data_IF_680077812338
#
_entry.id   IF_680077812338
#
_cell.length_a   1.000
_cell.length_b   1.000
_cell.length_c   1.000
_cell.angle_alpha   90.00
_cell.angle_beta   90.00
_cell.angle_gamma   90.00
#
_symmetry.space_group_name_H-M   'P 1'
#
loop_
_entity.id
_entity.type
_entity.pdbx_description
1 polymer ?
#
# COMPACT_ATOMS: atom_id res chain seq x y z
N UNK A 1 -21.00 16.97 14.10
CA UNK A 1 -19.63 16.28 14.27
C UNK A 1 -19.31 15.53 14.86
N UNK A 2 -18.93 14.24 14.84
CA UNK A 2 -18.12 13.02 15.55
C UNK A 2 -17.36 13.04 15.83
N UNK A 3 -17.23 12.34 17.13
CA UNK A 3 -15.77 12.49 18.20
C UNK A 3 -15.65 11.29 19.10
N UNK A 4 -14.34 10.59 18.44
CA UNK A 4 -13.93 9.28 19.29
C UNK A 4 -12.78 9.70 20.58
N UNK A 5 -12.92 9.41 21.55
CA UNK A 5 -12.04 10.10 22.58
C UNK A 5 -11.36 8.66 23.14
N UNK A 6 -10.08 8.79 23.19
CA UNK A 6 -9.33 7.94 23.68
C UNK A 6 -8.49 8.02 24.49
N UNK A 7 -8.45 7.42 25.90
CA UNK A 7 -7.06 7.69 26.98
C UNK A 7 -5.79 6.80 26.77
N UNK A 8 -4.80 7.81 26.90
CA UNK A 8 -3.82 7.42 26.85
C UNK A 8 -2.76 7.14 28.11
N UNK A 9 -2.04 6.12 27.96
CA UNK A 9 -1.17 5.71 29.23
C UNK A 9 -0.28 5.28 28.51
N UNK A 10 1.52 5.42 29.48
CA UNK A 10 1.36 6.32 30.57
C UNK A 10 1.38 7.90 30.17
N UNK A 11 0.82 8.69 30.78
CA UNK A 11 0.49 10.14 30.96
C UNK A 11 2.31 11.12 30.35
N UNK A 12 1.76 11.49 28.95
CA UNK A 12 3.29 12.05 28.34
C UNK A 12 3.47 10.98 27.33
N UNK A 13 3.24 9.71 27.18
CA UNK A 13 3.18 9.38 25.92
C UNK A 13 3.24 9.71 24.79
N UNK A 14 2.52 10.86 24.29
CA UNK A 14 2.19 11.37 23.30
C UNK A 14 3.62 12.46 22.96
N UNK A 15 4.15 13.03 24.02
CA UNK A 15 5.66 12.99 23.67
C UNK A 15 6.46 12.14 23.03
N UNK A 16 6.27 10.96 22.92
CA UNK A 16 7.39 10.40 22.36
C UNK A 16 6.35 9.08 21.18
N UNK A 17 5.23 9.92 21.02
CA UNK A 17 4.37 9.03 20.12
C UNK A 17 3.74 10.21 18.94
N UNK A 18 4.49 10.76 18.34
CA UNK A 18 4.08 11.95 17.21
C UNK A 18 3.34 11.04 16.08
N UNK A 19 3.23 10.10 16.19
CA UNK A 19 2.07 9.04 15.27
C UNK A 19 1.05 9.44 15.31
N UNK A 20 0.33 9.89 16.36
CA UNK A 20 -0.76 9.89 16.63
C UNK A 20 -1.67 10.89 15.69
N UNK A 21 -0.69 12.41 15.34
CA UNK A 21 -1.33 12.79 14.04
C UNK A 21 -1.95 12.01 12.67
N UNK A 22 -1.21 11.00 12.77
CA UNK A 22 -1.31 9.77 11.36
C UNK A 22 -2.94 9.40 11.37
N UNK A 23 -3.36 9.16 12.39
CA UNK A 23 -4.43 8.46 13.00
C UNK A 23 -5.59 9.05 11.94
N UNK A 24 -6.66 7.66 11.75
CA UNK A 24 -7.65 8.08 10.52
C UNK A 24 -8.88 7.22 10.97
N UNK A 25 -10.06 7.73 10.98
CA UNK A 25 -11.21 6.82 11.46
C UNK A 25 -11.89 5.99 9.76
N UNK A 26 -12.05 4.75 9.43
CA UNK A 26 -12.88 4.53 8.83
C UNK A 26 -14.22 3.73 8.62
N UNK A 27 -14.71 3.88 8.03
CA UNK A 27 -16.73 3.24 8.01
C UNK A 27 -16.57 1.83 7.59
N UNK A 28 -17.60 1.43 7.56
CA UNK A 28 -17.49 -0.19 7.79
C UNK A 28 -17.36 -0.79 6.24
N UNK A 29 -17.43 0.45 5.15
CA UNK A 29 -16.75 0.38 3.79
C UNK A 29 -15.83 -0.03 3.65
N UNK A 30 -14.71 0.58 4.82
CA UNK A 30 -13.33 0.41 4.90
C UNK A 30 -12.98 1.66 3.85
N UNK A 31 -13.99 2.90 3.79
CA UNK A 31 -13.80 4.50 3.18
C UNK A 31 -12.75 4.86 4.42
N UNK A 32 -11.33 5.41 4.38
CA UNK A 32 -11.13 6.80 4.93
C UNK A 32 -12.01 8.21 5.00
N UNK A 33 -12.53 8.64 6.32
CA UNK A 33 -12.73 9.77 6.40
C UNK A 33 -11.68 10.95 7.09
N UNK A 34 -12.07 12.39 6.40
CA UNK A 34 -11.02 12.92 7.36
C UNK A 34 -11.11 13.64 8.80
N UNK A 35 -10.51 13.49 9.09
CA UNK A 35 -9.86 13.12 10.52
C UNK A 35 -9.18 14.22 11.30
N UNK A 36 -9.56 14.86 12.34
CA UNK A 36 -8.26 15.90 12.85
C UNK A 36 -8.16 15.22 14.41
N UNK A 37 -6.99 15.31 14.30
CA UNK A 37 -6.76 14.34 15.70
C UNK A 37 -5.44 15.76 16.64
N UNK A 38 -6.18 15.23 18.14
CA UNK A 38 -5.60 15.89 19.01
C UNK A 38 -5.21 15.44 19.85
N UNK A 39 -4.32 15.95 21.19
CA UNK A 39 -4.23 15.29 22.58
C UNK A 39 -3.99 16.52 23.38
N UNK A 40 -5.02 16.16 24.17
CA UNK A 40 -5.42 16.89 25.52
C UNK A 40 -5.30 16.47 27.16
N UNK A 41 -4.65 16.93 27.81
CA UNK A 41 -4.73 15.88 29.28
C UNK A 41 -4.66 14.52 28.91
N UNK A 42 -3.91 13.95 28.04
CA UNK A 42 -3.59 12.58 28.02
C UNK A 42 -4.93 11.75 27.40
N UNK A 43 -6.33 12.65 26.64
CA UNK A 43 -6.97 12.15 26.01
C UNK A 43 -6.70 12.57 24.46
N UNK A 44 -6.75 11.61 23.79
CA UNK A 44 -6.59 11.52 22.30
C UNK A 44 -7.67 11.15 21.71
N UNK A 45 -8.17 12.68 21.02
CA UNK A 45 -9.57 12.69 20.07
C UNK A 45 -9.47 12.78 18.91
N UNK A 46 -10.07 12.00 18.57
CA UNK A 46 -10.43 11.96 16.52
C UNK A 46 -11.99 12.68 16.68
N UNK A 47 -12.08 13.43 15.26
CA UNK A 47 -12.98 14.14 14.77
C UNK A 47 -13.08 14.46 13.38
N UNK A 48 -14.38 13.95 13.08
CA UNK A 48 -14.82 14.19 11.71
C UNK A 48 -16.06 14.94 11.68
N UNK A 49 -16.17 15.05 10.07
CA UNK A 49 -17.40 16.06 10.26
C UNK A 49 -18.92 15.81 10.50
N UNK A 50 -19.18 14.48 10.46
CA UNK A 50 -20.17 13.44 10.85
C UNK A 50 -20.34 12.73 11.73
N UNK A 51 -21.77 12.12 12.54
CA UNK A 51 -21.55 11.26 14.26
C UNK A 51 -22.26 9.66 13.69
N UNK A 52 -21.00 8.76 13.35
CA UNK A 52 -21.36 7.59 13.30
C UNK A 52 -20.37 6.69 14.27
N UNK A 53 -20.62 5.34 13.74
CA UNK A 53 -19.72 4.50 14.33
C UNK A 53 -18.07 4.10 13.49
N UNK A 54 -17.50 3.92 13.79
CA UNK A 54 -15.91 3.67 12.93
C UNK A 54 -14.64 2.93 13.69
N UNK A 55 -13.89 2.51 12.34
CA UNK A 55 -13.15 1.73 13.48
C UNK A 55 -11.90 3.08 13.13
N UNK A 56 -10.91 3.50 14.55
CA UNK A 56 -9.61 4.38 14.40
C UNK A 56 -8.69 3.50 14.13
N UNK A 57 -7.59 3.82 13.38
CA UNK A 57 -6.44 2.80 12.71
C UNK A 57 -5.22 4.03 13.31
N UNK A 58 -4.67 3.81 13.78
CA UNK A 58 -2.89 4.40 14.08
C UNK A 58 -1.97 3.87 14.16
N UNK A 59 -0.51 4.35 13.74
CA UNK A 59 0.57 3.24 14.10
C UNK A 59 1.06 3.57 15.61
N UNK A 60 0.88 2.17 15.89
CA UNK A 60 1.21 2.32 17.27
C UNK A 60 2.57 1.06 18.00
N UNK A 61 3.56 1.55 18.69
CA UNK A 61 4.58 1.14 19.00
C UNK A 61 4.24 -0.31 19.71
N UNK A 62 4.59 -1.47 18.99
CA UNK A 62 5.09 -2.53 18.96
C UNK A 62 6.31 -3.71 19.46
N UNK A 63 6.23 -3.94 20.34
CA UNK A 63 7.79 -4.72 20.50
C UNK A 63 7.98 -6.16 19.32
N UNK A 64 8.91 -5.42 18.96
CA UNK A 64 9.76 -6.24 18.26
C UNK A 64 9.12 -6.55 16.93
N UNK A 65 8.21 -5.41 16.73
CA UNK A 65 7.48 -5.19 15.33
C UNK A 65 7.39 -3.67 14.76
N UNK A 66 8.51 -2.66 15.30
CA UNK A 66 8.23 -1.65 15.51
C UNK A 66 7.02 -0.85 15.31
N UNK A 67 6.30 -0.03 14.34
CA UNK A 67 4.88 0.68 14.83
C UNK A 67 4.08 0.87 13.85
N UNK A 68 3.63 -0.88 13.53
CA UNK A 68 2.93 -1.05 12.90
C UNK A 68 1.08 -0.60 13.02
N UNK A 69 0.54 -0.45 12.03
CA UNK A 69 -0.78 0.65 12.05
C UNK A 69 -1.78 -0.37 12.81
N UNK A 70 -2.45 -0.01 13.58
CA UNK A 70 -3.36 -0.77 14.63
C UNK A 70 -4.68 -0.58 14.73
N UNK A 71 -5.44 -1.17 14.75
CA UNK A 71 -7.13 -0.64 14.48
C UNK A 71 -7.82 -1.43 15.25
N UNK A 72 -8.85 -0.19 15.91
CA UNK A 72 -9.85 -0.42 16.73
C UNK A 72 -10.81 -1.43 16.59
N UNK A 73 -12.06 -2.52 16.91
CA UNK A 73 -12.89 -2.54 16.47
C UNK A 73 -14.05 -1.69 16.13
N UNK A 74 -15.04 -1.61 15.76
CA UNK A 74 -15.70 -0.44 15.58
C UNK A 74 -16.75 -0.04 16.87
N UNK A 75 -16.46 1.28 16.77
CA UNK A 75 -16.34 1.88 17.88
C UNK A 75 -17.46 3.08 17.80
N UNK A 76 -18.42 2.86 18.89
CA UNK A 76 -19.35 4.47 18.93
C UNK A 76 -18.58 5.14 19.33
N UNK A 77 -19.27 6.72 19.14
CA UNK A 77 -19.22 7.63 19.97
C UNK A 77 -20.07 8.12 21.28
N UNK A 78 -19.02 8.84 22.53
CA UNK A 78 -19.18 8.80 23.92
C UNK A 78 -18.28 9.53 23.88
N UNK A 79 -18.88 10.39 25.31
CA UNK A 79 -18.76 10.87 25.89
C UNK A 79 -17.22 10.79 26.77
N UNK A 80 -17.38 9.53 27.31
CA UNK A 80 -16.16 9.03 27.94
C UNK A 80 -15.00 8.65 27.46
N UNK A 81 -13.69 8.31 27.29
CA UNK A 81 -13.13 7.84 26.36
C UNK A 81 -12.85 6.57 26.26
N UNK A 82 -12.22 5.83 25.66
CA UNK A 82 -11.93 4.69 25.57
C UNK A 82 -10.40 4.31 25.87
N UNK A 83 -10.13 3.51 26.55
CA UNK A 83 -9.09 2.79 26.68
C UNK A 83 -7.92 2.54 25.18
N UNK A 84 -7.60 3.09 25.24
CA UNK A 84 -6.82 3.11 23.80
C UNK A 84 -5.93 1.61 23.15
N UNK A 85 -5.17 1.43 24.20
CA UNK A 85 -3.97 0.36 24.07
C UNK A 85 -5.27 -0.99 24.36
N UNK A 86 -6.22 -1.21 25.00
CA UNK A 86 -7.01 -2.23 25.38
C UNK A 86 -8.30 -2.17 23.97
N UNK A 87 -8.62 -1.33 23.50
CA UNK A 87 -9.17 -0.97 22.45
C UNK A 87 -8.35 -1.48 20.91
N UNK A 88 -7.14 -1.36 20.51
CA UNK A 88 -6.63 -1.56 20.06
C UNK A 88 -5.86 -2.82 19.97
N UNK A 89 -5.60 -3.73 21.39
CA UNK A 89 -5.38 -5.10 21.89
C UNK A 89 -7.11 -5.92 20.96
N UNK A 90 -7.88 -5.28 21.56
CA UNK A 90 -9.44 -5.46 20.93
C UNK A 90 -9.28 -5.86 19.34
N UNK A 91 -9.00 -4.75 18.97
CA UNK A 91 -9.11 -4.85 17.28
C UNK A 91 -7.81 -5.98 17.05
N UNK A 92 -7.05 -6.15 16.97
CA UNK A 92 -6.11 -6.63 17.17
C UNK A 92 -6.10 -8.67 16.85
N UNK A 93 -6.90 -8.89 17.92
CA UNK A 93 -7.28 -10.14 18.39
C UNK A 93 -8.66 -10.48 17.73
N UNK A 94 -9.23 -9.56 17.41
CA UNK A 94 -10.37 -9.66 16.42
C UNK A 94 -10.15 -9.66 14.99
N UNK A 95 -9.19 -9.09 14.55
CA UNK A 95 -8.34 -9.37 13.29
C UNK A 95 -7.62 -10.97 12.86
N UNK A 96 -7.18 -11.74 14.07
CA UNK A 96 -6.00 -12.86 14.14
C UNK A 96 -7.42 -13.59 14.11
N UNK A 97 -8.38 -13.64 14.96
CA UNK A 97 -9.69 -14.71 15.35
C UNK A 97 -10.61 -15.08 14.14
N UNK A 98 -10.69 -13.69 13.13
CA UNK A 98 -11.77 -13.44 12.29
C UNK A 98 -10.52 -14.40 10.60
N UNK A 99 -9.75 -13.86 10.71
CA UNK A 99 -8.77 -14.45 9.38
C UNK A 99 -8.68 -16.11 9.93
N UNK A 100 -7.99 -16.45 11.30
CA UNK A 100 -8.31 -17.66 12.00
C UNK A 100 -9.14 -18.88 11.00
N UNK A 101 -10.39 -18.08 11.91
CA UNK A 101 -11.75 -18.72 10.98
C UNK A 101 -11.98 -19.01 9.81
N UNK A 102 -11.60 -17.98 8.99
CA UNK A 102 -11.89 -18.07 7.44
C UNK A 102 -10.28 -19.10 7.11
N UNK A 103 -9.72 -19.26 7.63
CA UNK A 103 -8.78 -20.14 6.54
C UNK A 103 -8.98 -21.49 7.31
N UNK A 104 -8.87 -21.69 8.40
CA UNK A 104 -9.69 -23.17 9.14
C UNK A 104 -10.72 -23.86 8.06
N UNK A 105 -11.99 -22.66 7.93
CA UNK A 105 -12.71 -23.63 6.80
C UNK A 105 -12.42 -23.63 5.89
N UNK A 106 -10.77 -23.25 5.14
CA UNK A 106 -10.44 -23.04 3.88
C UNK A 106 -9.25 -24.50 3.76
N UNK A 107 -9.04 -25.05 5.23
CA UNK A 107 -8.76 -26.36 5.61
C UNK A 107 -7.34 -26.07 5.46
N UNK A 108 -6.81 -25.25 6.11
CA UNK A 108 -5.67 -24.49 6.80
C UNK A 108 -5.27 -25.10 7.66
N UNK A 109 -4.28 -26.14 7.94
CA UNK A 109 -3.84 -26.88 9.23
C UNK A 109 -3.18 -25.61 9.71
N UNK A 110 -3.44 -25.47 11.14
CA UNK A 110 -3.21 -24.60 12.00
C UNK A 110 -2.56 -25.30 13.21
N UNK A 111 -1.19 -24.37 13.14
CA UNK A 111 -0.31 -24.77 14.04
C UNK A 111 -0.48 -24.64 15.35
N UNK A 112 0.12 -25.47 16.35
CA UNK A 112 -0.12 -25.80 17.78
C UNK A 112 0.43 -24.23 18.90
N UNK A 113 1.67 -24.01 17.71
CA UNK A 113 2.24 -22.59 18.29
C UNK A 113 1.42 -21.55 18.20
N UNK A 114 0.67 -21.14 17.17
CA UNK A 114 -0.85 -20.29 16.68
C UNK A 114 -1.28 -20.54 17.83
N UNK A 115 -1.73 -21.42 18.02
CA UNK A 115 -2.83 -22.02 19.36
C UNK A 115 -2.20 -20.95 20.74
N UNK A 116 -1.26 -21.76 20.86
CA UNK A 116 -0.93 -21.32 22.23
C UNK A 116 -0.80 -20.04 22.42
N UNK A 117 -0.06 -19.29 21.42
CA UNK A 117 0.06 -17.96 21.61
C UNK A 117 -1.04 -17.17 21.21
N UNK A 118 -2.11 -17.76 20.67
CA UNK A 118 -3.12 -16.63 20.31
C UNK A 118 -4.21 -16.94 21.89
N UNK A 119 -4.12 -18.12 22.67
CA UNK A 119 -4.60 -18.01 23.91
C UNK A 119 -3.56 -16.94 24.76
N UNK A 120 -2.75 -17.05 25.02
CA UNK A 120 -2.34 -16.09 25.79
C UNK A 120 -2.29 -14.72 25.07
N UNK A 121 -2.48 -14.11 24.38
CA UNK A 121 -3.07 -12.63 23.98
C UNK A 121 -3.94 -12.50 24.06
N UNK A 122 -4.97 -13.70 24.27
CA UNK A 122 -6.39 -13.42 24.94
C UNK A 122 -6.65 -13.60 26.58
N UNK A 123 -5.71 -14.16 27.20
CA UNK A 123 -5.71 -14.07 28.61
C UNK A 123 -5.15 -12.84 29.13
N UNK A 124 -4.14 -12.11 28.40
CA UNK A 124 -3.91 -10.64 29.02
C UNK A 124 -4.67 -10.03 28.32
N UNK A 125 -5.33 -9.99 27.57
CA UNK A 125 -7.01 -9.24 27.05
C UNK A 125 -7.58 -8.72 27.76
N UNK A 126 -8.18 -10.36 28.35
CA UNK A 126 -9.43 -10.66 29.34
C UNK A 126 -9.06 -10.04 30.86
N UNK A 127 -7.43 -10.08 31.37
CA UNK A 127 -6.49 -9.24 32.46
C UNK A 127 -7.04 -7.82 32.11
N UNK A 128 -6.04 -7.44 30.84
CA UNK A 128 -6.79 -6.01 30.41
C UNK A 128 -7.98 -5.07 30.95
N UNK A 129 -8.91 -5.94 30.29
CA UNK A 129 -10.32 -5.33 30.53
C UNK A 129 -11.28 -5.24 32.02
N UNK A 130 -9.99 -6.43 32.67
CA UNK A 130 -10.54 -6.71 34.04
C UNK A 130 -10.15 -5.54 34.70
N UNK A 131 -8.67 -5.00 34.76
CA UNK A 131 -8.19 -3.89 35.54
C UNK A 131 -7.88 -2.70 35.00
N UNK A 132 -9.53 -1.98 33.82
CA UNK A 132 -9.25 -0.96 33.65
C UNK A 132 -9.44 -0.10 34.89
N UNK A 133 -10.04 -0.17 35.89
CA UNK A 133 -9.85 0.70 37.03
C UNK A 133 -8.31 1.00 37.75
N UNK A 134 -7.19 0.35 37.10
CA UNK A 134 -6.07 0.40 37.23
C UNK A 134 -5.30 0.77 36.27
N UNK A 135 -5.13 2.07 35.84
CA UNK A 135 -4.30 1.84 33.71
C UNK A 135 -3.22 1.44 33.89
N UNK A 136 -2.09 1.96 34.98
CA UNK A 136 -0.72 0.88 34.19
C UNK A 136 -0.80 -0.69 34.52
N UNK A 137 -1.77 -0.78 35.10
CA UNK A 137 -1.97 -2.67 34.68
C UNK A 137 -2.06 -3.17 33.27
N UNK A 138 -3.89 -2.15 32.93
CA UNK A 138 -4.40 -2.35 32.11
C UNK A 138 -3.49 -2.39 30.86
N UNK A 139 -2.95 -1.00 30.53
CA UNK A 139 -2.01 -0.44 29.57
C UNK A 139 -0.90 -1.30 29.21
N UNK A 140 -0.21 -2.47 30.02
CA UNK A 140 1.01 -3.08 30.49
C UNK A 140 -0.13 -4.61 29.91
N UNK A 141 -1.06 -4.90 30.48
CA UNK A 141 -1.80 -6.09 29.88
C UNK A 141 -1.72 -5.78 28.19
N UNK A 142 -2.57 -4.88 28.18
CA UNK A 142 -3.26 -4.44 26.83
C UNK A 142 -2.36 -4.58 25.50
N UNK A 143 -1.14 -3.83 26.02
CA UNK A 143 0.58 -4.07 25.09
C UNK A 143 1.17 -5.46 25.35
N UNK A 144 1.32 -6.09 26.14
CA UNK A 144 1.70 -7.78 26.06
C UNK A 144 0.45 -8.45 25.55
N UNK A 145 -0.45 -8.35 25.26
CA UNK A 145 -1.46 -8.92 24.55
C UNK A 145 -1.75 -8.45 22.76
N UNK A 146 -0.88 -7.24 22.64
CA UNK A 146 -1.01 -6.45 21.34
C UNK A 146 0.20 -7.40 20.17
N UNK A 147 1.13 -7.21 21.31
CA UNK A 147 2.57 -8.07 21.14
C UNK A 147 2.40 -9.63 21.06
N UNK A 148 1.99 -9.87 21.56
CA UNK A 148 1.70 -11.68 21.31
C UNK A 148 0.41 -11.83 20.17
N UNK A 149 -0.22 -10.68 19.69
CA UNK A 149 -1.81 -11.04 18.98
C UNK A 149 -0.52 -11.08 17.67
N UNK A 150 0.31 -10.06 17.34
CA UNK A 150 1.29 -9.37 15.93
C UNK A 150 2.08 -10.86 15.87
N UNK A 151 2.49 -11.65 16.78
CA UNK A 151 3.35 -13.07 16.97
C UNK A 151 2.38 -14.13 16.47
N UNK A 152 0.96 -14.20 16.80
CA UNK A 152 0.23 -14.76 16.15
C UNK A 152 -0.09 -14.59 15.00
N UNK A 153 -0.22 -13.20 14.54
CA UNK A 153 -0.88 -12.96 12.75
C UNK A 153 0.44 -13.33 12.30
N UNK A 154 1.40 -13.14 12.58
CA UNK A 154 2.88 -13.95 11.74
C UNK A 154 2.58 -15.59 11.96
N UNK A 155 2.86 -15.87 12.63
CA UNK A 155 2.59 -17.60 12.73
C UNK A 155 1.00 -17.76 11.69
N UNK A 156 0.22 -17.82 11.98
CA UNK A 156 -0.72 -17.67 11.07
C UNK A 156 -0.60 -17.61 9.61
N UNK A 157 -0.12 -16.05 8.95
CA UNK A 157 0.88 -16.08 8.05
C UNK A 157 1.81 -16.82 7.50
N UNK A 158 2.51 -17.16 8.31
CA UNK A 158 3.69 -18.09 7.54
C UNK A 158 3.25 -19.40 7.64
N UNK A 159 1.77 -20.10 8.29
CA UNK A 159 1.42 -21.22 8.22
C UNK A 159 0.30 -21.21 6.84
N UNK A 160 -0.04 -20.22 6.44
CA UNK A 160 -0.96 -19.91 5.44
C UNK A 160 -0.09 -19.87 3.99
N UNK A 161 1.42 -19.42 3.93
CA UNK A 161 2.01 -19.10 2.83
C UNK A 161 2.66 -20.46 2.72
N UNK A 162 3.46 -20.99 3.62
CA UNK A 162 4.04 -22.31 3.53
C UNK A 162 3.29 -23.54 3.02
N UNK A 163 1.87 -23.61 3.17
CA UNK A 163 1.20 -24.42 2.50
C UNK A 163 0.33 -24.62 1.54
N UNK A 164 0.44 -23.26 1.36
CA UNK A 164 0.01 -22.55 -0.09
C UNK A 164 0.88 -22.80 -1.25
N UNK A 165 1.90 -22.68 -0.47
CA UNK A 165 3.25 -23.28 -1.55
C UNK A 165 3.66 -24.30 -1.62
N UNK A 166 3.56 -25.28 -0.91
CA UNK A 166 3.43 -26.87 -0.65
C UNK A 166 2.40 -27.42 -1.34
N UNK A 167 1.33 -26.20 -1.80
CA UNK A 167 0.21 -27.28 -2.60
C UNK A 167 0.69 -26.82 -4.28
N UNK A 168 0.60 -25.41 -4.72
CA UNK A 168 1.50 -24.95 -5.63
C UNK A 168 2.37 -25.87 -6.27
N UNK A 169 3.40 -26.14 -5.45
CA UNK A 169 4.52 -26.88 -5.90
C UNK A 169 4.37 -28.71 -6.36
N UNK A 170 3.02 -29.07 -5.47
CA UNK A 170 2.42 -29.92 -5.95
C UNK A 170 1.89 -30.26 -7.32
N UNK A 171 1.32 -29.10 -7.68
CA UNK A 171 0.52 -29.40 -9.02
C UNK A 171 1.19 -28.46 -10.10
N UNK A 172 2.27 -27.62 -10.12
CA UNK A 172 3.62 -26.95 -10.71
C UNK A 172 4.51 -27.21 -10.20
N UNK A 173 5.63 -27.34 -11.22
CA UNK A 173 7.13 -27.33 -10.95
C UNK A 173 7.47 -25.72 -10.92
N UNK A 174 6.61 -25.19 -11.55
CA UNK A 174 7.40 -23.68 -11.12
C UNK A 174 5.61 -22.85 -10.91
N UNK A 175 6.12 -21.94 -10.00
CA UNK A 175 4.52 -21.09 -9.61
C UNK A 175 4.39 -19.98 -10.54
N UNK A 176 3.15 -20.28 -11.67
CA UNK A 176 2.58 -18.93 -12.44
C UNK A 176 2.68 -17.65 -12.05
N UNK A 177 3.97 -17.32 -11.15
CA UNK A 177 4.02 -15.93 -10.93
C UNK A 177 4.86 -15.24 -11.80
N UNK A 178 4.86 -14.10 -11.49
CA UNK A 178 6.32 -12.94 -11.92
C UNK A 178 6.58 -12.19 -10.69
N UNK A 179 7.98 -12.76 -10.50
CA UNK A 179 8.44 -12.03 -9.57
C UNK A 179 9.38 -11.51 -10.54
N UNK A 180 9.42 -10.17 -10.06
CA UNK A 180 10.27 -8.86 -10.56
C UNK A 180 10.59 -7.94 -9.82
N UNK A 181 11.79 -6.86 -10.49
CA UNK A 181 12.08 -5.75 -9.71
C UNK A 181 12.28 -4.34 -10.57
N UNK A 182 12.06 -3.56 -10.34
CA UNK A 182 12.65 -2.19 -10.80
C UNK A 182 14.00 -2.45 -11.39
N UNK A 183 14.17 -2.06 -12.63
CA UNK A 183 15.67 -1.96 -13.26
C UNK A 183 15.82 -0.87 -13.37
N UNK A 184 17.78 -0.26 -13.62
CA UNK A 184 18.03 0.70 -14.07
C UNK A 184 19.20 0.44 -14.57
N UNK A 185 19.99 1.11 -15.00
CA UNK A 185 21.33 1.30 -15.77
C UNK A 185 22.04 0.12 -15.52
N UNK A 186 22.65 -0.32 -13.56
CA UNK A 186 23.01 -1.59 -12.94
C UNK A 186 23.34 -2.47 -13.28
N UNK A 187 21.30 -2.59 -13.58
CA UNK A 187 21.35 -4.00 -14.89
C UNK A 187 22.32 -5.00 -15.59
N UNK A 188 22.91 -3.93 -16.13
CA UNK A 188 23.61 -4.23 -17.37
C UNK A 188 24.75 -4.23 -16.97
N UNK A 189 25.50 -4.48 -15.86
CA UNK A 189 26.58 -4.56 -15.56
C UNK A 189 26.99 -6.31 -15.33
N UNK A 190 28.24 -6.75 -15.55
CA UNK A 190 28.23 -8.12 -15.33
C UNK A 190 27.66 -8.49 -14.03
N UNK A 191 27.72 -8.29 -12.42
CA UNK A 191 27.32 -8.30 -11.39
C UNK A 191 25.70 -8.44 -11.21
N UNK A 192 25.23 -7.08 -11.82
CA UNK A 192 23.76 -7.01 -11.85
C UNK A 192 23.11 -8.22 -12.50
N UNK A 193 23.60 -8.10 -13.88
CA UNK A 193 22.78 -9.23 -14.86
C UNK A 193 22.85 -10.33 -14.14
N UNK A 194 24.11 -11.40 -13.53
CA UNK A 194 24.01 -12.34 -13.15
C UNK A 194 22.78 -12.07 -12.06
N UNK A 195 22.92 -11.77 -11.05
CA UNK A 195 22.03 -11.67 -9.43
C UNK A 195 20.85 -11.83 -10.48
N UNK A 196 20.26 -10.27 -11.14
CA UNK A 196 19.10 -10.18 -11.83
C UNK A 196 18.56 -11.57 -12.05
N UNK A 197 18.86 -12.29 -13.40
CA UNK A 197 18.62 -13.43 -14.22
C UNK A 197 18.26 -14.66 -13.25
N UNK A 198 19.44 -14.67 -12.10
CA UNK A 198 19.35 -15.52 -11.17
C UNK A 198 18.07 -15.68 -10.03
N UNK A 199 17.25 -14.58 -9.68
CA UNK A 199 16.44 -14.17 -8.78
C UNK A 199 14.92 -13.88 -9.57
N UNK A 200 15.24 -13.29 -10.73
CA UNK A 200 13.80 -12.46 -11.32
C UNK A 200 13.69 -13.02 -12.71
N UNK A 201 11.98 -13.21 -13.15
CA UNK A 201 11.54 -13.79 -14.12
C UNK A 201 11.32 -12.18 -14.90
N UNK A 202 10.74 -10.98 -14.29
CA UNK A 202 9.83 -10.45 -14.89
C UNK A 202 11.22 -8.96 -14.65
N UNK A 203 10.66 -8.02 -15.27
CA UNK A 203 11.90 -6.64 -15.55
C UNK A 203 10.65 -5.27 -15.45
N UNK A 204 10.66 -4.32 -14.11
CA UNK A 204 9.62 -3.35 -14.77
C UNK A 204 10.57 -2.42 -15.15
N UNK A 205 11.26 -1.99 -16.45
CA UNK A 205 11.60 -1.15 -16.94
C UNK A 205 10.58 0.74 -16.37
N UNK A 206 11.52 1.39 -15.93
CA UNK A 206 10.67 2.48 -15.71
C UNK A 206 10.94 3.39 -17.47
N UNK A 207 9.79 4.63 -17.62
CA UNK A 207 9.43 4.87 -18.63
C UNK A 207 9.14 6.13 -17.84
N UNK A 208 9.99 7.37 -17.63
CA UNK A 208 9.84 8.44 -16.88
C UNK A 208 9.75 9.32 -17.80
N UNK A 209 8.59 10.03 -18.05
CA UNK A 209 8.46 10.97 -19.43
C UNK A 209 9.60 11.91 -19.31
N UNK A 210 9.74 13.08 -18.30
CA UNK A 210 10.33 13.69 -17.85
C UNK A 210 11.81 13.76 -18.02
N UNK A 211 12.50 12.69 -17.95
CA UNK A 211 13.82 11.89 -18.36
C UNK A 211 14.19 11.64 -20.15
N UNK A 212 12.61 11.04 -20.64
CA UNK A 212 12.80 10.79 -21.89
C UNK A 212 12.72 12.15 -22.86
N UNK A 213 12.06 12.80 -22.70
CA UNK A 213 11.37 14.30 -23.24
C UNK A 213 11.59 15.42 -22.30
N UNK A 214 12.73 16.29 -21.89
CA UNK A 214 13.35 17.01 -21.08
C UNK A 214 12.35 18.34 -22.14
N UNK A 215 13.00 18.53 -23.34
CA UNK A 215 12.35 19.74 -23.92
C UNK A 215 11.00 19.15 -24.83
N UNK A 216 10.22 19.92 -25.16
CA UNK A 216 9.09 19.36 -26.49
C UNK A 216 10.11 18.56 -27.82
N UNK A 217 9.31 17.25 -27.97
CA UNK A 217 9.82 17.08 -29.14
C UNK A 217 11.49 16.32 -28.95
N UNK A 218 12.03 16.93 -28.13
CA UNK A 218 13.59 16.38 -28.07
C UNK A 218 13.30 14.74 -27.25
N UNK A 219 13.74 13.20 -27.55
CA UNK A 219 13.21 12.13 -27.09
C UNK A 219 14.69 11.48 -26.70
N UNK A 220 15.42 11.38 -25.81
CA UNK A 220 16.09 9.85 -25.25
C UNK A 220 15.41 8.76 -25.03
N UNK A 221 15.58 8.04 -25.74
CA UNK A 221 15.22 6.65 -25.53
C UNK A 221 16.22 5.64 -25.25
N UNK A 222 17.48 6.16 -25.30
CA UNK A 222 18.13 5.17 -25.19
C UNK A 222 18.64 4.30 -24.09
N UNK A 223 18.21 4.69 -22.90
CA UNK A 223 18.58 4.12 -21.85
C UNK A 223 17.16 3.26 -21.92
N UNK A 224 16.32 3.19 -21.77
CA UNK A 224 14.93 2.23 -22.19
C UNK A 224 15.91 1.39 -23.45
N UNK A 225 16.03 1.09 -24.39
CA UNK A 225 16.45 0.86 -25.62
C UNK A 225 17.17 -0.43 -24.90
N UNK A 226 18.52 0.52 -24.14
CA UNK A 226 19.34 -0.87 -23.61
C UNK A 226 18.58 -1.50 -22.67
N UNK A 227 18.00 -1.04 -21.61
CA UNK A 227 17.49 -2.08 -20.60
C UNK A 227 16.17 -3.35 -21.31
N UNK A 228 15.34 -2.80 -22.12
CA UNK A 228 14.28 -3.66 -23.37
C UNK A 228 15.50 -4.72 -23.62
N UNK A 229 16.22 -4.62 -24.54
CA UNK A 229 17.51 -5.42 -25.20
C UNK A 229 18.05 -6.36 -24.08
N UNK A 230 18.20 -5.62 -22.95
CA UNK A 230 18.70 -6.71 -22.31
C UNK A 230 17.64 -7.62 -21.56
N UNK A 231 16.33 -7.47 -20.98
CA UNK A 231 15.56 -8.34 -21.06
C UNK A 231 14.91 -9.51 -22.23
N UNK A 232 15.26 -8.57 -23.32
CA UNK A 232 14.16 -9.42 -24.66
C UNK A 232 15.42 -10.60 -24.34
N UNK A 233 16.98 -10.37 -24.91
CA UNK A 233 18.05 -11.23 -24.90
C UNK A 233 18.12 -12.17 -23.68
N UNK A 234 18.02 -12.03 -22.57
CA UNK A 234 17.88 -13.09 -21.48
C UNK A 234 16.50 -13.59 -21.18
N UNK A 235 15.49 -13.18 -22.10
CA UNK A 235 13.73 -13.89 -22.19
C UNK A 235 13.33 -13.52 -20.54
N UNK A 236 13.38 -12.29 -20.24
CA UNK A 236 13.17 -11.72 -18.94
C UNK A 236 11.87 -11.11 -19.05
N UNK A 237 10.55 -11.24 -18.54
CA UNK A 237 9.12 -10.46 -19.21
C UNK A 237 9.38 -9.21 -18.57
N UNK A 238 9.04 -8.05 -19.67
CA UNK A 238 9.38 -6.80 -19.35
C UNK A 238 7.80 -6.25 -19.38
N UNK A 239 7.54 -5.68 -18.16
CA UNK A 239 6.77 -4.76 -17.60
C UNK A 239 7.32 -3.17 -17.78
N UNK A 240 6.67 -2.69 -18.67
CA UNK A 240 6.47 -0.70 -19.43
C UNK A 240 5.95 -0.05 -17.77
N UNK A 241 6.61 0.88 -17.67
CA UNK A 241 6.04 1.84 -17.24
C UNK A 241 6.39 2.33 -15.51
N UNK A 242 5.48 3.29 -14.71
CA UNK A 242 4.17 3.90 -15.63
C UNK A 242 4.65 4.95 -16.86
N UNK A 243 3.69 5.00 -17.76
CA UNK A 243 4.15 5.77 -18.69
C UNK A 243 3.27 7.60 -18.39
N UNK A 244 2.53 7.64 -17.59
CA UNK A 244 2.34 9.07 -16.81
C UNK A 244 2.30 8.43 -15.28
N UNK A 245 3.08 9.92 -14.84
CA UNK A 245 3.05 10.07 -13.38
C UNK A 245 1.92 11.32 -12.62
N UNK A 246 1.21 11.33 -12.25
CA UNK A 246 0.12 12.10 -11.62
C UNK A 246 0.98 13.04 -10.54
N UNK A 247 2.05 12.50 -10.05
CA UNK A 247 2.64 13.16 -9.00
C UNK A 247 3.51 14.74 -9.19
N UNK A 248 3.10 15.35 -8.44
CA UNK A 248 3.78 16.66 -8.98
C UNK A 248 5.26 16.77 -9.68
N UNK A 249 5.80 16.01 -9.87
CA UNK A 249 7.36 15.88 -10.64
C UNK A 249 7.30 14.74 -11.55
N UNK A 250 5.95 13.97 -12.06
CA UNK A 250 5.61 13.27 -12.72
C UNK A 250 5.74 13.21 -14.18
N UNK A 251 5.31 14.79 -14.53
CA UNK A 251 5.40 15.46 -15.45
C UNK A 251 6.74 16.47 -16.23
N UNK A 252 6.65 16.39 -17.40
CA UNK A 252 8.11 17.20 -18.07
C UNK A 252 7.61 18.19 -17.46
N UNK A 253 8.76 19.12 -17.16
CA UNK A 253 8.30 20.76 -16.87
C UNK A 253 7.97 21.63 -18.04
N UNK A 254 7.77 21.25 -18.77
CA UNK A 254 7.80 22.27 -20.05
C UNK A 254 6.18 21.92 -20.04
N UNK A 255 5.40 20.93 -19.82
CA UNK A 255 3.93 20.81 -19.78
C UNK A 255 2.85 22.03 -18.85
N UNK A 256 3.58 22.71 -17.82
CA UNK A 256 3.52 23.66 -16.88
C UNK A 256 2.94 24.92 -17.57
N UNK A 257 2.97 25.20 -18.80
CA UNK A 257 2.56 26.29 -19.59
C UNK A 257 1.18 25.82 -19.86
N UNK A 258 0.37 24.88 -20.29
CA UNK A 258 -0.66 23.76 -20.91
C UNK A 258 -1.17 23.75 -19.12
N UNK A 259 -1.18 23.74 -18.07
CA UNK A 259 -1.82 23.40 -16.54
C UNK A 259 -3.15 24.09 -16.72
N UNK A 260 -3.26 25.41 -17.28
CA UNK A 260 -4.98 25.60 -17.52
C UNK A 260 -5.50 25.33 -18.73
N UNK A 261 -5.21 24.93 -19.46
CA UNK A 261 -5.89 24.28 -20.49
C UNK A 261 -5.82 22.56 -20.99
N UNK A 262 -6.85 22.14 -19.88
CA UNK A 262 -6.69 20.76 -19.45
C UNK A 262 -6.88 19.82 -21.09
N UNK A 263 -7.53 20.27 -21.96
CA UNK A 263 -7.77 19.42 -23.29
C UNK A 263 -6.37 19.53 -23.76
N UNK A 264 -5.85 20.52 -24.05
CA UNK A 264 -4.75 20.32 -25.00
C UNK A 264 -3.21 19.68 -24.02
N UNK A 265 -3.28 20.16 -22.92
CA UNK A 265 -2.85 18.95 -21.61
C UNK A 265 -2.98 17.44 -21.89
N UNK A 266 -4.35 17.51 -22.07
CA UNK A 266 -4.53 15.40 -22.53
C UNK A 266 -4.59 15.51 -23.67
N UNK A 267 -3.85 16.09 -24.87
CA UNK A 267 -3.62 15.95 -26.32
C UNK A 267 -2.43 15.48 -25.85
N UNK A 268 -1.40 16.22 -25.29
CA UNK A 268 0.30 15.70 -25.18
C UNK A 268 0.12 14.92 -24.63
N UNK A 269 -0.20 14.39 -23.45
CA UNK A 269 -0.05 12.90 -22.71
C UNK A 269 -0.53 11.92 -23.21
N UNK A 270 -1.54 11.82 -24.17
CA UNK A 270 -2.27 10.78 -24.95
C UNK A 270 -1.02 10.38 -26.33
N UNK A 271 -0.63 11.60 -26.70
CA UNK A 271 0.47 11.65 -27.74
C UNK A 271 1.75 11.24 -27.47
N UNK A 272 2.10 11.34 -25.97
CA UNK A 272 3.30 10.86 -25.30
C UNK A 272 2.94 9.21 -25.39
N UNK A 273 2.20 8.85 -24.64
CA UNK A 273 1.32 7.39 -24.50
C UNK A 273 1.76 6.71 -25.79
N UNK A 274 1.00 7.21 -26.93
CA UNK A 274 1.13 7.13 -28.59
C UNK A 274 2.02 6.16 -28.90
N UNK A 275 3.12 7.41 -28.54
CA UNK A 275 4.56 7.25 -29.08
C UNK A 275 5.35 6.03 -28.07
N UNK A 276 5.40 5.43 -26.67
CA UNK A 276 5.64 5.03 -26.41
C UNK A 276 5.69 4.07 -26.03
N UNK A 277 3.96 3.34 -26.19
CA UNK A 277 3.70 2.00 -27.19
C UNK A 277 4.09 1.57 -28.20
N UNK A 278 3.87 2.52 -28.90
CA UNK A 278 4.29 1.90 -30.36
C UNK A 278 5.57 1.90 -30.72
N UNK A 279 6.02 2.43 -30.20
CA UNK A 279 7.93 2.39 -30.24
C UNK A 279 8.38 0.83 -29.74
N UNK A 280 7.22 0.44 -28.45
CA UNK A 280 7.76 -0.79 -27.88
C UNK A 280 6.91 -2.13 -27.80
N UNK A 281 6.10 -1.88 -29.27
CA UNK A 281 5.03 -3.21 -29.90
C UNK A 281 5.15 -4.37 -29.69
N UNK A 282 4.97 -5.29 -29.73
CA UNK A 282 5.56 -6.56 -29.49
C UNK A 282 6.97 -7.21 -28.09
N UNK A 283 7.81 -5.61 -28.01
CA UNK A 283 8.38 -6.21 -26.65
C UNK A 283 7.95 -6.06 -25.18
N UNK A 284 7.28 -5.07 -25.78
CA UNK A 284 6.61 -5.07 -23.64
C UNK A 284 5.14 -5.49 -24.21
N UNK A 285 4.62 -6.05 -23.23
CA UNK A 285 3.08 -6.76 -23.31
C UNK A 285 2.66 -6.30 -21.92
N UNK A 286 2.76 -5.92 -20.80
CA UNK A 286 2.51 -5.47 -19.99
C UNK A 286 2.82 -3.75 -19.49
N UNK A 287 1.69 -3.33 -19.40
CA UNK A 287 2.04 -2.07 -19.24
C UNK A 287 1.19 -1.56 -18.18
N UNK A 288 2.41 -0.23 -17.70
CA UNK A 288 1.65 0.71 -16.35
C UNK A 288 1.18 1.77 -17.02
N UNK A 289 0.31 2.45 -16.99
CA UNK A 289 -0.54 3.12 -17.99
C UNK A 289 0.09 4.89 -17.24
N UNK A 290 -0.74 4.41 -15.96
CA UNK A 290 -0.50 5.49 -14.94
C UNK A 290 -0.18 5.17 -13.94
N UNK A 291 0.10 6.34 -12.98
CA UNK A 291 0.39 6.23 -11.21
C UNK A 291 -0.15 7.31 -10.91
N UNK A 292 -0.20 7.16 -9.40
CA UNK A 292 -0.84 8.83 -8.57
C UNK A 292 -1.89 9.48 -9.05
N UNK A 293 -2.84 8.55 -10.23
CA UNK A 293 -4.04 8.76 -10.24
C UNK A 293 -5.05 9.40 -9.31
N UNK A 294 -4.83 8.55 -8.06
CA UNK A 294 -6.12 8.80 -7.41
C UNK A 294 -5.56 9.71 -6.27
N UNK A 295 -4.60 10.03 -5.98
CA UNK A 295 -3.93 10.98 -5.00
C UNK A 295 -3.63 12.55 -5.70
N UNK A 296 -2.99 12.08 -7.19
CA UNK A 296 -2.74 13.51 -8.22
C UNK A 296 -1.35 14.46 -7.62
N UNK A 297 -1.40 15.49 -8.03
CA UNK A 297 -0.90 16.47 -7.30
C UNK A 297 0.11 17.46 -8.44
N UNK A 298 0.11 16.29 -10.00
CA UNK A 298 0.57 16.77 -11.00
C UNK A 298 -0.34 18.46 -11.61
N UNK A 299 0.39 19.22 -11.77
CA UNK A 299 -0.26 20.69 -12.62
C UNK A 299 -1.35 21.08 -11.75
N UNK A 300 -1.83 20.60 -10.57
CA UNK A 300 -2.73 21.54 -9.44
C UNK A 300 -4.04 20.62 -10.05
N UNK A 301 -3.90 19.52 -10.89
CA UNK A 301 -5.51 18.73 -11.59
C UNK A 301 -6.15 18.75 -10.44
N UNK A 302 -7.58 18.71 -10.78
CA UNK A 302 -8.94 18.49 -9.63
C UNK A 302 -8.93 16.80 -9.72
N UNK A 303 -9.58 16.40 -8.66
CA UNK A 303 -9.75 14.70 -8.75
C UNK A 303 -10.24 14.22 -9.91
N UNK A 304 -11.18 15.21 -10.67
CA UNK A 304 -12.34 15.06 -11.82
C UNK A 304 -11.02 14.67 -13.09
N UNK A 305 -10.24 15.47 -13.50
CA UNK A 305 -9.14 15.96 -14.16
C UNK A 305 -8.50 15.03 -14.57
N UNK A 306 -7.66 14.90 -13.01
CA UNK A 306 -6.99 13.39 -13.06
C UNK A 306 -7.58 12.00 -13.19
N UNK A 307 -8.75 12.17 -12.92
CA UNK A 307 -9.55 10.68 -13.30
C UNK A 307 -9.99 10.78 -14.77
N UNK A 308 -9.96 11.94 -15.29
CA UNK A 308 -10.45 12.04 -17.27
C UNK A 308 -9.32 11.94 -17.38
N UNK A 309 -7.83 12.17 -17.27
CA UNK A 309 -6.73 12.00 -17.97
C UNK A 309 -5.85 10.45 -17.26
N UNK A 310 -6.67 9.82 -16.83
CA UNK A 310 -5.90 8.76 -16.26
C UNK A 310 -7.00 7.51 -17.30
N UNK A 311 -8.45 8.18 -17.55
CA UNK A 311 -8.96 7.62 -18.26
C UNK A 311 -8.75 7.22 -19.94
N UNK A 312 -8.57 8.38 -20.30
CA UNK A 312 -7.99 9.29 -21.65
C UNK A 312 -6.73 8.46 -21.67
N UNK A 313 -5.60 8.48 -21.27
CA UNK A 313 -4.08 7.83 -21.27
C UNK A 313 -4.76 6.11 -21.60
N UNK A 314 -5.49 5.66 -20.87
CA UNK A 314 -5.86 4.25 -20.59
C UNK A 314 -6.45 3.93 -22.35
N UNK A 315 -6.84 4.89 -22.83
CA UNK A 315 -7.80 4.40 -24.23
C UNK A 315 -6.38 4.40 -25.01
N UNK A 316 -6.11 5.80 -25.13
CA UNK A 316 -4.93 5.88 -25.83
C UNK A 316 -3.60 4.13 -26.42
N UNK A 317 -3.27 4.09 -24.85
CA UNK A 317 -2.62 3.09 -25.21
C UNK A 317 -3.17 1.71 -25.69
N UNK A 318 -4.71 1.53 -25.08
CA UNK A 318 -5.35 0.51 -25.47
C UNK A 318 -5.47 0.44 -27.14
N UNK A 319 -5.78 1.72 -27.67
CA UNK A 319 -5.91 1.92 -29.21
C UNK A 319 -4.75 1.71 -30.11
N UNK A 320 -3.58 1.80 -29.57
CA UNK A 320 -2.12 1.70 -30.15
C UNK A 320 -1.53 0.52 -29.73
N UNK A 321 -1.83 -0.33 -28.81
CA UNK A 321 -1.69 -1.64 -28.90
C UNK A 321 -2.75 -2.66 -27.96
N UNK A 322 -3.49 -3.19 -28.66
CA UNK A 322 -4.85 -3.39 -28.26
C UNK A 322 -4.59 -5.44 -27.72
N UNK A 323 -3.25 -5.49 -27.89
CA UNK A 323 -3.11 -7.32 -27.91
C UNK A 323 -2.15 -7.12 -26.21
N UNK A 324 -1.57 -6.00 -26.02
CA UNK A 324 -1.00 -5.49 -24.57
C UNK A 324 -2.00 -6.13 -23.49
N UNK A 325 -1.58 -5.85 -22.46
CA UNK A 325 -1.91 -5.49 -21.29
C UNK A 325 -1.97 -4.37 -20.50
N UNK A 326 -2.97 -3.58 -19.82
CA UNK A 326 -2.53 -2.24 -18.95
C UNK A 326 -3.77 -2.26 -17.72
N UNK A 327 -2.39 -1.94 -16.83
CA UNK A 327 -2.37 -1.62 -15.34
C UNK A 327 -2.40 -0.14 -14.74
N UNK A 328 -3.26 0.27 -13.69
CA UNK A 328 -3.19 1.40 -12.94
C UNK A 328 -1.92 1.11 -11.72
N UNK A 329 -1.24 1.57 -11.69
CA UNK A 329 -0.46 1.88 -10.08
C UNK A 329 -1.57 2.90 -9.48
N UNK A 330 -1.78 1.87 -8.00
CA UNK A 330 -2.87 2.78 -7.17
C UNK A 330 -2.06 3.14 -5.64
N UNK A 331 -1.41 4.31 -5.68
CA UNK A 331 -0.61 4.72 -4.34
C UNK A 331 -1.50 4.50 -3.24
N UNK A 332 -0.80 4.68 -2.22
CA UNK A 332 -1.80 4.27 -0.56
C UNK A 332 -2.88 3.42 -0.98
N UNK A 333 -3.02 2.21 -1.28
CA UNK A 333 -4.01 1.10 -1.76
C UNK A 333 -5.29 0.69 -0.41
N UNK A 334 -4.55 1.15 0.97
CA UNK A 334 -5.51 1.44 2.07
C UNK A 334 -6.57 2.95 2.19
N UNK A 335 -5.92 3.96 1.08
CA UNK A 335 -6.69 5.16 0.89
C UNK A 335 -6.16 6.08 2.61
N UNK A 336 -4.68 6.06 2.81
CA UNK A 336 -4.56 7.15 4.58
C UNK A 336 -4.44 8.65 3.43
N UNK A 337 -4.17 8.95 2.22
CA UNK A 337 -4.41 10.34 2.02
C UNK A 337 -5.48 10.67 2.61
N UNK A 338 -6.64 10.13 2.18
CA UNK A 338 -8.13 10.78 2.29
C UNK A 338 -7.97 11.25 3.58
N UNK A 339 -7.49 11.11 4.71
CA UNK A 339 -7.61 11.73 5.68
C UNK A 339 -7.35 13.08 6.30
N UNK A 340 -6.74 13.64 5.40
CA UNK A 340 -6.19 15.05 5.02
C UNK A 340 -7.92 15.99 4.14
N UNK A 341 -8.93 14.83 3.79
CA UNK A 341 -9.67 15.89 3.37
C UNK A 341 -9.45 16.40 1.84
N UNK A 342 -9.10 16.39 1.28
CA UNK A 342 -8.21 16.97 0.08
C UNK A 342 -8.88 15.75 -1.09
N UNK A 343 -9.52 14.70 -0.87
CA UNK A 343 -9.69 13.51 -2.14
C UNK A 343 -11.16 13.12 -1.64
N UNK A 344 -12.25 13.22 -2.24
CA UNK A 344 -13.73 11.95 -2.15
C UNK A 344 -13.49 10.95 -2.75
N UNK A 345 -12.71 10.41 -3.75
CA UNK A 345 -12.99 9.02 -4.41
C UNK A 345 -11.70 8.44 -3.18
N UNK A 346 -12.06 7.01 -2.49
CA UNK A 346 -11.21 5.98 -2.36
C UNK A 346 -10.30 5.77 -3.66
N UNK A 347 -8.93 4.82 -3.20
CA UNK A 347 -8.60 4.05 -3.92
C UNK A 347 -9.29 3.17 -4.98
N UNK A 348 -10.23 2.70 -4.16
CA UNK A 348 -11.15 1.59 -5.07
C UNK A 348 -11.97 2.31 -5.46
N UNK A 349 -12.93 3.10 -5.08
CA UNK A 349 -13.48 3.73 -6.02
C UNK A 349 -13.18 4.38 -7.19
N UNK A 350 -11.87 5.23 -6.76
CA UNK A 350 -10.81 5.46 -8.02
C UNK A 350 -11.12 4.58 -9.30
N UNK A 351 -10.39 3.66 -8.77
CA UNK A 351 -10.51 2.15 -9.97
C UNK A 351 -12.08 2.34 -10.65
N UNK A 352 -13.20 1.55 -9.36
CA UNK A 352 -14.18 0.94 -10.24
C UNK A 352 -14.68 2.31 -11.00
N UNK A 353 -14.66 3.83 -10.87
CA UNK A 353 -15.26 4.80 -11.63
C UNK A 353 -14.45 4.81 -12.98
N UNK A 354 -13.22 4.11 -13.18
CA UNK A 354 -12.35 3.79 -14.16
C UNK A 354 -13.25 2.64 -15.54
N UNK A 355 -13.27 1.34 -14.21
CA UNK A 355 -13.91 0.27 -14.65
C UNK A 355 -15.56 0.67 -15.31
N UNK A 356 -16.14 1.59 -15.04
CA UNK A 356 -17.46 2.29 -15.20
C UNK A 356 -17.52 3.18 -16.35
N UNK A 357 -16.35 3.58 -16.44
CA UNK A 357 -16.52 4.51 -18.09
C UNK A 357 -16.03 3.57 -19.21
N UNK A 358 -15.92 2.25 -19.07
CA UNK A 358 -16.55 1.27 -20.01
C UNK A 358 -14.99 1.31 -20.99
N UNK A 359 -13.85 1.78 -20.15
CA UNK A 359 -12.12 1.71 -20.63
C UNK A 359 -11.74 0.38 -19.93
N UNK A 360 -11.23 -0.72 -21.32
CA UNK A 360 -10.88 -1.71 -20.73
C UNK A 360 -9.40 -2.07 -19.98
N UNK A 361 -9.59 -2.52 -18.86
CA UNK A 361 -8.58 -2.44 -17.87
C UNK A 361 -8.14 -3.74 -17.50
N UNK A 362 -6.95 -4.34 -17.57
CA UNK A 362 -6.64 -5.75 -17.11
C UNK A 362 -6.33 -6.06 -16.05
N UNK A 363 -5.76 -5.02 -14.92
CA UNK A 363 -5.21 -4.63 -13.05
C UNK A 363 -4.92 -3.72 -12.69
N UNK A 364 -5.04 -3.96 -11.50
CA UNK A 364 -3.94 -2.62 -11.07
C UNK A 364 -2.56 -3.19 -10.50
N UNK A 365 -2.23 -2.00 -10.10
CA UNK A 365 -0.24 -2.48 -9.40
C UNK A 365 -0.94 -1.80 -8.11
N UNK A 366 -0.54 -2.62 -6.80
CA UNK A 366 -0.98 -1.93 -5.75
C UNK A 366 0.81 -1.49 -4.84
N UNK A 367 0.72 -0.58 -4.71
CA UNK A 367 1.91 0.44 -4.86
C UNK A 367 1.87 0.55 -2.94
N UNK A 368 2.61 -0.47 -2.47
CA UNK A 368 3.25 -0.77 -1.16
C UNK A 368 4.45 0.04 -0.82
N UNK A 369 4.59 1.20 -0.97
CA UNK A 369 5.69 1.79 -0.36
C UNK A 369 5.92 2.15 1.14
N UNK A 370 6.85 1.76 1.95
CA UNK A 370 6.81 1.76 3.64
C UNK A 370 7.89 2.23 3.60
N UNK A 371 8.15 3.52 4.11
CA UNK A 371 9.70 3.93 4.57
C UNK A 371 9.88 5.50 3.92
N UNK A 372 9.36 5.83 2.33
CA UNK A 372 9.45 6.91 1.56
C UNK A 372 8.93 7.68 1.61
N UNK A 373 8.50 8.49 2.44
CA UNK A 373 7.60 10.00 1.87
C UNK A 373 7.93 10.66 0.90
N UNK A 374 7.08 11.94 0.46
CA UNK A 374 6.05 12.02 1.30
C UNK A 374 4.38 11.13 1.31
N UNK A 375 4.85 10.14 0.24
CA UNK A 375 3.78 8.99 0.04
C UNK A 375 3.74 7.90 0.14
N UNK A 376 4.92 7.78 1.08
CA UNK A 376 4.15 6.37 1.96
C UNK A 376 3.62 5.82 2.53
N UNK A 377 2.85 4.78 2.45
CA UNK A 377 1.66 3.65 3.10
C UNK A 377 2.59 3.89 4.70
N UNK A 378 1.98 3.56 5.78
CA UNK A 378 2.54 3.26 6.78
C UNK A 378 2.88 1.42 6.90
N UNK A 379 3.53 1.18 8.00
CA UNK A 379 3.35 -0.13 7.87
C UNK A 379 2.50 -1.37 8.13
N UNK A 380 2.09 -2.30 7.84
CA UNK A 380 1.23 -2.77 8.41
C UNK A 380 1.68 -4.76 8.34
N UNK A 381 1.25 -5.37 8.90
CA UNK A 381 1.52 -6.94 9.05
C UNK A 381 0.88 -7.73 7.78
N UNK A 382 1.34 -8.66 7.71
CA UNK A 382 1.17 -9.31 6.59
C UNK A 382 -0.72 -9.59 6.12
N UNK A 383 -1.18 -9.97 7.54
CA UNK A 383 -2.89 -10.19 7.67
C UNK A 383 -3.58 -9.21 7.25
N UNK A 384 -3.00 -7.45 6.91
CA UNK A 384 -3.22 -6.53 6.56
C UNK A 384 -3.18 -6.63 4.98
N UNK A 385 -1.97 -6.90 4.83
CA UNK A 385 -1.76 -6.99 3.32
C UNK A 385 -2.52 -8.19 2.81
N UNK A 386 -2.70 -9.53 3.16
CA UNK A 386 -3.88 -10.42 2.68
C UNK A 386 -4.81 -10.00 3.05
N UNK A 387 -5.53 -8.90 3.49
CA UNK A 387 -7.04 -8.30 3.44
C UNK A 387 -7.05 -7.09 2.52
N UNK A 388 -6.26 -6.70 2.28
CA UNK A 388 -5.95 -5.67 1.46
C UNK A 388 -6.13 -6.21 0.13
N UNK A 389 -5.28 -7.20 -0.56
CA UNK A 389 -5.79 -8.15 -1.41
C UNK A 389 -6.78 -8.70 -1.98
N UNK A 390 -7.56 -9.80 -0.69
CA UNK A 390 -8.76 -10.15 -1.17
C UNK A 390 -9.98 -9.07 -1.43
N UNK A 391 -9.47 -7.52 -0.76
CA UNK A 391 -10.44 -6.87 -0.96
C UNK A 391 -10.55 -5.95 -2.61
N UNK A 392 -9.33 -5.80 -2.92
CA UNK A 392 -9.18 -5.26 -4.20
C UNK A 392 -9.20 -6.44 -5.49
N UNK A 393 -9.37 -8.19 -4.90
CA UNK A 393 -9.45 -9.19 -6.00
C UNK A 393 -10.79 -9.35 -6.20
N UNK A 394 -11.99 -8.35 -5.51
CA UNK A 394 -13.49 -8.69 -5.57
C UNK A 394 -14.07 -7.37 -6.43
N UNK A 395 -12.95 -6.73 -7.49
CA UNK A 395 -13.21 -6.22 -8.31
C UNK A 395 -12.93 -7.04 -10.05
N UNK A 396 -12.40 -7.78 -9.86
CA UNK A 396 -12.16 -8.96 -10.84
C UNK A 396 -11.40 -8.96 -12.05
N UNK A 397 -10.29 -8.04 -11.34
CA UNK A 397 -8.87 -7.33 -11.89
C UNK A 397 -7.50 -8.57 -11.78
N UNK A 398 -7.18 -8.63 -12.58
CA UNK A 398 -5.75 -8.73 -12.31
C UNK A 398 -4.99 -7.99 -11.05
N UNK A 399 -4.05 -8.58 -10.15
CA UNK A 399 -3.47 -7.83 -8.98
C UNK A 399 -2.09 -7.93 -9.18
N UNK A 400 -1.14 -6.85 -9.31
CA UNK A 400 0.40 -6.89 -9.10
C UNK A 400 0.37 -6.13 -8.06
N UNK A 401 1.54 -6.18 -6.87
CA UNK A 401 1.91 -5.83 -5.95
C UNK A 401 3.42 -5.14 -6.53
N UNK A 402 3.34 -3.69 -6.02
CA UNK A 402 5.11 -3.37 -5.99
C UNK A 402 5.02 -3.45 -4.49
N UNK A 403 6.36 -3.66 -3.67
CA UNK A 403 7.05 -3.59 -2.63
C UNK A 403 7.89 -2.92 -2.66
N UNK A 404 8.02 -1.87 -1.93
CA UNK A 404 9.26 -0.62 -1.80
C UNK A 404 8.80 -0.68 0.03
N UNK A 405 10.20 -1.00 0.41
CA UNK A 405 10.69 -0.98 1.54
C UNK A 405 12.16 -0.43 2.00
N UNK A 406 12.73 -0.28 3.02
CA UNK A 406 13.86 0.30 3.73
C UNK A 406 15.04 -1.23 3.17
N UNK A 407 15.81 -0.53 2.74
CA UNK A 407 17.28 -1.81 2.12
C UNK A 407 17.83 -2.71 3.33
N UNK A 408 17.45 -2.12 4.44
CA UNK A 408 18.11 -2.83 5.73
C UNK A 408 16.99 -2.76 6.86
N UNK A 409 17.30 -3.33 8.10
CA UNK A 409 17.23 -3.32 9.91
C UNK A 409 17.82 -2.07 9.92
N UNK A 410 18.74 -1.33 9.90
CA UNK A 410 19.44 -0.37 10.21
C UNK A 410 19.22 0.90 9.37
N UNK A 411 19.86 2.07 9.59
CA UNK A 411 19.38 3.39 9.12
C UNK A 411 19.45 3.21 7.79
N UNK A 412 18.33 3.17 6.94
CA UNK A 412 18.14 3.54 5.00
C UNK A 412 18.38 5.31 5.36
N UNK A 413 19.52 5.52 4.18
CA UNK A 413 19.55 7.21 4.28
C UNK A 413 18.36 7.72 3.49
N UNK A 414 17.67 6.68 2.50
CA UNK A 414 16.86 7.11 1.35
C UNK A 414 15.32 6.99 2.28
N UNK A 415 14.92 6.52 3.21
CA UNK A 415 14.22 6.48 3.60
C UNK A 415 13.62 7.90 5.25
N UNK A 416 12.60 8.02 5.12
CA UNK A 416 12.27 9.17 6.43
C UNK A 416 12.11 8.64 7.61
N UNK A 417 11.82 7.49 7.59
CA UNK A 417 11.06 6.69 8.80
C UNK A 417 11.89 6.36 9.78
N UNK A 418 12.12 6.49 11.51
CA UNK A 418 12.75 6.05 12.18
C UNK A 418 13.36 4.87 12.00
N UNK A 419 14.73 4.21 12.79
CA UNK A 419 15.50 3.34 13.06
C UNK A 419 14.39 2.62 13.37
N UNK A 420 13.25 2.42 14.15
CA UNK A 420 12.65 1.20 14.93
C UNK A 420 11.69 1.06 13.84
N UNK A 421 11.30 2.16 12.82
CA UNK A 421 10.47 1.68 11.87
C UNK A 421 10.75 0.83 10.98
N UNK A 422 12.04 1.21 10.60
CA UNK A 422 13.01 0.73 9.46
C UNK A 422 12.90 -0.55 9.84
N UNK A 423 13.63 -0.85 11.28
CA UNK A 423 13.58 -2.49 11.61
C UNK A 423 12.06 -3.30 11.82
N UNK A 424 11.26 -2.89 11.95
CA UNK A 424 9.83 -3.50 12.10
C UNK A 424 9.66 -3.56 10.40
N UNK A 425 9.76 -3.03 9.79
CA UNK A 425 9.44 -3.31 7.98
C UNK A 425 10.26 -4.09 7.47
N UNK A 426 11.52 -4.36 7.92
CA UNK A 426 12.55 -5.31 7.46
C UNK A 426 12.22 -6.25 8.02
N UNK A 427 11.91 -6.68 9.32
CA UNK A 427 11.50 -7.74 9.50
C UNK A 427 9.86 -8.48 9.34
N UNK A 428 8.78 -7.47 8.95
CA UNK A 428 7.94 -7.93 7.97
C UNK A 428 8.14 -8.52 6.48
N UNK A 429 9.02 -7.45 5.96
CA UNK A 429 8.94 -7.68 4.22
C UNK A 429 10.27 -8.53 3.97
N UNK A 430 11.22 -8.41 4.58
CA UNK A 430 12.41 -9.51 4.33
C UNK A 430 12.21 -10.49 4.93
N UNK A 431 11.99 -10.89 6.17
CA UNK A 431 12.31 -12.31 6.90
C UNK A 431 11.18 -13.06 6.82
N UNK A 432 10.13 -13.24 5.75
CA UNK A 432 8.80 -13.77 5.68
C UNK A 432 9.37 -14.01 4.17
#
# INVERSE_FOLDING_TARGET
MGVMRFLVHPPGFSEVWPEFQCAYITGLDGRVFQTHTEIQNNVFSCRRSFSDSGKMSVPWPVEGFGKPVLMTTSLREREEPYFLSLELARGKLAQVRDQWWLWQQAHLAIPEEFLKVQKEAFTSFAHASANQNHPDECDRAARDSIAKACMAADLLSQAYVTQRMASIRRSSSHPPSLLGAATDLSVLTETGSKVFKETFNTASVPIRWGDIEPEEGNYNWQPIDDMINFCNQNRIITRGGPLISLRPEGLPNWLACWAVDFLNLASFVCDFVDTAVSRYTGLIRIWEVSSAGNIGGALNLNEEQSLSLTARTLEAAIRTDSDSQFFLRIEQPWGEYQRNGKHRLSPYQFVDAIIRSNVQLNGVSLDINIGYTPRACFARDMLSISKLIDRWSQLGLQIHVNLCCPSSGEADPLADQSISIQQGVCRTAWSE
#
